data_IF_419858219070
#
_entry.id   IF_419858219070
#
_cell.length_a   1.000
_cell.length_b   1.000
_cell.length_c   1.000
_cell.angle_alpha   90.00
_cell.angle_beta   90.00
_cell.angle_gamma   90.00
#
_symmetry.space_group_name_H-M   'P 1'
#
loop_
_entity.id
_entity.type
_entity.pdbx_description
1 polymer ?
#
# COMPACT_ATOMS: atom_id res chain seq x y z
N UNK A 1 -10.20 -1.47 22.60
CA UNK A 1 -9.23 -2.18 21.10
C UNK A 1 -8.66 -0.86 20.57
N UNK A 2 -9.42 -0.43 19.44
CA UNK A 2 -8.69 0.99 18.80
C UNK A 2 -7.43 1.39 19.25
N UNK A 3 -7.39 1.46 20.46
CA UNK A 3 -6.62 2.34 21.36
C UNK A 3 -4.78 1.96 21.48
N UNK A 4 -5.17 0.46 21.62
CA UNK A 4 -3.75 -0.59 21.53
C UNK A 4 -3.44 -0.68 20.63
N UNK A 5 -4.22 -0.83 19.27
CA UNK A 5 -3.63 -0.91 17.88
C UNK A 5 -2.88 -0.07 17.15
N UNK A 6 -3.31 1.50 17.59
CA UNK A 6 -2.91 2.57 17.35
C UNK A 6 -1.53 2.96 18.08
N UNK A 7 -1.03 2.51 19.02
CA UNK A 7 0.39 2.74 19.98
C UNK A 7 0.82 1.62 19.33
N UNK A 8 0.77 0.53 18.87
CA UNK A 8 1.16 -0.49 18.32
C UNK A 8 1.83 0.04 16.79
N UNK A 9 1.28 0.33 16.40
CA UNK A 9 1.16 0.76 14.85
C UNK A 9 2.40 2.12 14.82
N UNK A 10 2.01 2.99 15.25
CA UNK A 10 2.74 4.10 15.92
C UNK A 10 4.76 4.02 16.49
N UNK A 11 4.41 2.88 17.36
CA UNK A 11 5.96 1.79 17.37
C UNK A 11 6.65 1.34 16.59
N UNK A 12 5.68 0.94 15.70
CA UNK A 12 6.20 -0.20 14.66
C UNK A 12 6.66 0.69 13.34
N UNK A 13 5.94 1.85 12.79
CA UNK A 13 6.70 2.93 12.29
C UNK A 13 7.92 3.87 13.09
N UNK A 14 7.83 4.15 14.44
CA UNK A 14 8.64 5.01 14.77
C UNK A 14 10.41 3.96 15.20
N UNK A 15 10.11 2.63 15.32
CA UNK A 15 11.03 1.43 15.12
C UNK A 15 11.81 1.51 14.00
N UNK A 16 10.90 1.68 12.26
CA UNK A 16 11.38 1.19 10.98
C UNK A 16 12.16 2.87 10.63
N UNK A 17 11.30 3.74 11.12
CA UNK A 17 12.55 5.13 10.91
C UNK A 17 13.74 5.60 12.08
N UNK A 18 13.65 4.98 12.87
CA UNK A 18 15.16 5.27 13.65
C UNK A 18 16.26 4.90 12.80
N UNK A 19 16.61 3.87 12.47
CA UNK A 19 18.04 3.76 10.99
C UNK A 19 17.80 4.91 10.43
N UNK A 20 17.40 5.51 9.17
CA UNK A 20 16.90 6.97 9.03
C UNK A 20 17.32 7.57 9.99
N UNK A 21 16.28 8.31 10.69
CA UNK A 21 17.10 9.47 11.70
C UNK A 21 17.86 9.28 12.08
N UNK A 22 18.43 8.32 13.15
CA UNK A 22 20.06 8.26 13.14
C UNK A 22 21.05 8.72 12.11
N UNK A 23 21.23 7.87 11.01
CA UNK A 23 21.77 8.18 9.88
C UNK A 23 21.60 9.94 9.68
N UNK A 24 21.15 10.55 9.89
CA UNK A 24 20.29 11.94 9.14
C UNK A 24 20.72 12.65 9.96
N UNK A 25 20.88 12.65 11.20
CA UNK A 25 21.29 13.39 12.61
C UNK A 25 22.95 13.01 12.82
N UNK A 26 23.36 11.72 12.55
CA UNK A 26 24.87 11.60 12.45
C UNK A 26 25.65 12.90 10.96
N UNK A 27 25.18 12.08 10.04
CA UNK A 27 25.39 13.39 9.41
C UNK A 27 25.37 14.64 9.27
N UNK A 28 24.13 15.24 10.15
CA UNK A 28 24.23 16.79 10.32
C UNK A 28 25.44 16.73 11.54
N UNK A 29 25.58 16.01 12.41
CA UNK A 29 26.48 16.12 13.54
C UNK A 29 28.01 16.16 12.95
N UNK A 30 28.23 15.53 11.73
CA UNK A 30 29.71 15.73 10.86
C UNK A 30 29.28 16.89 10.21
N UNK A 31 28.81 17.61 9.42
CA UNK A 31 28.58 18.89 8.97
C UNK A 31 28.51 19.89 10.13
N UNK A 32 28.16 19.69 11.30
CA UNK A 32 28.27 20.38 12.02
C UNK A 32 29.48 21.11 12.70
N UNK A 33 30.38 19.47 12.83
CA UNK A 33 31.75 19.78 12.85
C UNK A 33 32.80 20.41 11.78
N UNK A 34 32.22 20.42 10.41
CA UNK A 34 32.85 21.22 9.78
C UNK A 34 32.58 22.55 9.44
N UNK A 35 31.03 23.15 9.98
CA UNK A 35 30.68 24.35 10.19
C UNK A 35 31.68 24.88 11.31
N UNK A 36 31.95 24.45 12.33
CA UNK A 36 32.66 25.21 13.52
C UNK A 36 34.07 25.80 13.14
N UNK A 37 34.74 25.27 12.10
CA UNK A 37 36.17 25.26 11.15
C UNK A 37 36.36 26.03 10.16
N UNK A 38 35.22 27.21 10.09
CA UNK A 38 34.91 28.10 9.15
C UNK A 38 35.08 27.98 7.46
N UNK A 39 35.24 26.81 7.21
CA UNK A 39 35.13 26.45 6.02
C UNK A 39 34.05 26.03 4.99
N UNK A 40 33.01 26.39 5.95
CA UNK A 40 31.46 26.42 4.78
C UNK A 40 30.97 27.59 4.30
N UNK A 41 30.73 27.62 3.01
CA UNK A 41 29.90 28.99 2.12
C UNK A 41 28.96 29.09 2.28
N UNK A 42 28.75 30.51 3.15
CA UNK A 42 27.26 31.38 3.07
C UNK A 42 26.68 31.43 2.03
N UNK A 43 25.50 30.14 2.23
CA UNK A 43 24.19 30.48 0.88
C UNK A 43 23.50 31.50 1.46
N UNK A 44 23.30 32.49 0.39
CA UNK A 44 22.07 33.83 0.37
C UNK A 44 20.49 32.50 0.18
N UNK A 45 19.69 33.17 1.19
CA UNK A 45 18.45 32.79 0.87
C UNK A 45 18.21 31.27 1.17
N UNK A 46 18.55 30.36 1.46
CA UNK A 46 18.42 29.03 1.88
C UNK A 46 17.13 28.60 1.54
N UNK A 47 16.09 28.90 2.26
CA UNK A 47 14.99 28.95 2.26
C UNK A 47 13.65 28.57 1.03
N UNK A 48 14.14 29.56 -0.17
CA UNK A 48 13.66 29.47 -1.63
C UNK A 48 13.70 28.44 -2.17
N UNK A 49 15.39 27.47 -2.20
CA UNK A 49 15.74 26.49 -2.75
C UNK A 49 15.26 25.31 -1.67
N UNK A 50 14.96 25.04 -0.51
CA UNK A 50 14.52 24.42 0.79
C UNK A 50 12.99 24.35 0.07
N UNK A 51 12.40 25.40 0.09
CA UNK A 51 10.89 25.23 -0.37
C UNK A 51 10.53 24.90 -1.70
N UNK A 52 11.35 24.90 -2.99
CA UNK A 52 10.96 25.28 -4.29
C UNK A 52 11.36 23.08 -4.44
N UNK A 53 12.08 22.68 -3.50
CA UNK A 53 12.42 21.23 -3.77
C UNK A 53 11.92 20.13 -2.77
N UNK A 54 10.98 20.76 -1.41
CA UNK A 54 10.38 20.17 -0.69
C UNK A 54 8.85 20.26 -1.63
N UNK A 55 8.47 21.22 -1.95
CA UNK A 55 7.21 21.37 -2.80
C UNK A 55 7.27 20.18 -3.74
N UNK A 56 8.25 20.10 -4.42
CA UNK A 56 8.26 18.96 -5.81
C UNK A 56 8.12 17.67 -5.08
N UNK A 57 8.77 17.60 -3.97
CA UNK A 57 8.86 16.09 -2.64
C UNK A 57 7.37 16.07 -2.91
N UNK A 58 6.88 16.77 -2.48
CA UNK A 58 5.29 16.71 -2.03
C UNK A 58 4.13 16.32 -2.82
N UNK A 59 4.80 16.78 -3.68
CA UNK A 59 4.01 16.76 -5.50
C UNK A 59 3.64 15.39 -6.27
N UNK A 60 5.46 14.70 -5.40
CA UNK A 60 5.60 13.31 -5.97
C UNK A 60 4.88 12.32 -4.94
N UNK A 61 5.36 12.76 -3.52
CA UNK A 61 4.57 12.02 -2.52
C UNK A 61 2.97 11.57 -2.75
N UNK A 62 2.33 12.44 -3.14
CA UNK A 62 0.80 12.89 -3.37
C UNK A 62 0.57 12.28 -4.66
N UNK A 63 1.30 11.99 -5.44
CA UNK A 63 1.01 11.64 -6.35
C UNK A 63 1.09 10.61 -6.03
N UNK A 64 1.98 9.54 -5.90
CA UNK A 64 1.98 8.16 -5.54
C UNK A 64 0.97 7.28 -4.70
N UNK A 65 0.65 8.21 -3.69
CA UNK A 65 -0.29 8.42 -3.05
C UNK A 65 -1.73 8.22 -3.24
N UNK A 66 -1.97 8.85 -4.00
CA UNK A 66 -3.27 9.20 -5.26
C UNK A 66 -3.68 7.91 -5.81
N UNK A 67 -2.25 7.44 -6.53
CA UNK A 67 -2.23 6.09 -7.61
C UNK A 67 -2.36 4.53 -6.69
N UNK A 68 -1.97 4.44 -5.21
CA UNK A 68 -2.12 3.44 -4.56
C UNK A 68 -3.23 3.79 -3.56
N UNK A 69 -3.97 5.07 -3.44
CA UNK A 69 -5.20 5.14 -2.82
C UNK A 69 -5.99 4.39 -3.81
N UNK A 70 -6.17 4.79 -4.66
CA UNK A 70 -7.03 4.64 -6.32
C UNK A 70 -7.11 2.88 -6.28
N UNK A 71 -5.33 2.48 -6.23
CA UNK A 71 -5.86 1.14 -6.66
C UNK A 71 -6.63 0.27 -5.46
N UNK A 72 -6.16 0.56 -4.14
CA UNK A 72 -6.70 0.11 -2.71
C UNK A 72 -8.65 0.13 -3.06
N UNK A 73 -8.90 1.49 -3.56
CA UNK A 73 -10.56 1.45 -3.55
C UNK A 73 -10.82 0.71 -4.77
N UNK A 74 -10.05 0.68 -5.83
CA UNK A 74 -10.59 -0.28 -6.94
C UNK A 74 -10.87 -1.83 -6.57
N UNK A 75 -9.80 -2.23 -5.64
CA UNK A 75 -9.42 -3.54 -5.47
C UNK A 75 -11.07 -3.90 -4.34
N UNK A 76 -11.46 -3.27 -3.40
CA UNK A 76 -12.61 -2.60 -2.65
C UNK A 76 -13.71 -3.40 -3.52
N UNK A 77 -14.23 -2.39 -4.14
CA UNK A 77 -15.20 -2.32 -4.94
C UNK A 77 -15.26 -3.45 -5.78
N UNK A 78 -14.13 -4.06 -6.40
CA UNK A 78 -14.35 -5.04 -7.52
C UNK A 78 -14.58 -6.35 -6.14
N UNK A 79 -14.27 -6.65 -5.35
CA UNK A 79 -14.58 -7.73 -4.07
C UNK A 79 -15.90 -7.33 -3.72
N UNK A 80 -16.30 -6.48 -3.63
CA UNK A 80 -17.71 -5.93 -3.16
C UNK A 80 -18.75 -6.69 -4.42
N UNK A 81 -18.33 -6.00 -5.40
CA UNK A 81 -19.33 -6.91 -7.22
C UNK A 81 -18.96 -8.31 -7.06
N UNK A 82 -17.67 -8.64 -6.57
CA UNK A 82 -17.75 -10.22 -6.42
C UNK A 82 -18.88 -10.77 -5.97
N UNK A 83 -19.00 -10.11 -4.22
CA UNK A 83 -19.64 -11.00 -3.28
C UNK A 83 -21.26 -10.89 -3.80
N UNK A 84 -21.36 -9.75 -4.35
CA UNK A 84 -22.71 -9.54 -5.15
C UNK A 84 -23.25 -10.67 -5.84
N UNK A 85 -22.02 -10.64 -7.15
CA UNK A 85 -22.15 -11.83 -7.77
C UNK A 85 -22.19 -13.40 -7.31
N UNK A 86 -21.56 -13.96 -6.00
CA UNK A 86 -22.02 -14.94 -5.26
C UNK A 86 -23.07 -14.90 -4.93
N UNK A 87 -23.59 -13.78 -4.19
CA UNK A 87 -25.15 -14.29 -3.70
C UNK A 87 -26.09 -14.64 -4.40
N UNK A 88 -26.04 -13.88 -5.73
CA UNK A 88 -26.94 -14.41 -6.65
C UNK A 88 -26.58 -15.86 -7.20
N UNK A 89 -25.35 -16.17 -7.23
CA UNK A 89 -25.22 -17.77 -7.88
C UNK A 89 -25.21 -18.83 -6.45
N UNK A 90 -25.37 -18.16 -5.58
CA UNK A 90 -25.79 -18.75 -4.04
C UNK A 90 -26.92 -19.62 -4.09
N UNK A 91 -28.00 -18.11 -4.19
CA UNK A 91 -29.13 -18.59 -4.32
C UNK A 91 -29.72 -19.55 -4.99
N UNK A 92 -29.18 -20.35 -6.41
CA UNK A 92 -29.61 -21.26 -6.56
C UNK A 92 -29.47 -22.78 -6.00
N UNK A 93 -30.33 -23.86 -5.83
CA UNK A 93 -29.85 -25.06 -5.37
C UNK A 93 -28.85 -25.68 -5.79
N UNK A 94 -28.60 -25.59 -6.52
CA UNK A 94 -27.51 -26.48 -7.11
C UNK A 94 -25.99 -25.94 -7.02
N UNK A 95 -26.13 -24.84 -7.09
CA UNK A 95 -24.71 -23.59 -7.31
C UNK A 95 -24.17 -23.53 -5.67
N UNK A 96 -25.04 -23.75 -4.67
CA UNK A 96 -24.80 -22.96 -3.28
C UNK A 96 -23.84 -23.33 -2.88
N UNK A 97 -23.60 -24.87 -2.49
CA UNK A 97 -22.31 -25.06 -2.45
C UNK A 97 -21.02 -25.04 -3.06
N UNK A 98 -21.16 -25.23 -3.81
CA UNK A 98 -19.87 -24.66 -5.01
C UNK A 98 -19.25 -23.26 -5.03
N UNK A 99 -20.48 -22.59 -5.17
CA UNK A 99 -20.17 -20.75 -5.04
C UNK A 99 -19.14 -20.43 -3.31
N UNK A 100 -20.10 -21.23 -2.18
CA UNK A 100 -19.57 -21.22 -1.17
C UNK A 100 -18.08 -21.57 -0.77
N UNK A 101 -17.68 -23.15 -1.77
CA UNK A 101 -16.25 -23.47 -1.24
C UNK A 101 -15.69 -22.70 -2.51
N UNK A 102 -15.61 -22.09 -3.66
CA UNK A 102 -15.33 -21.09 -4.12
C UNK A 102 -15.45 -19.64 -3.39
N UNK A 103 -15.56 -18.82 -2.74
CA UNK A 103 -15.40 -18.04 -1.89
C UNK A 103 -14.53 -17.90 -0.43
N UNK A 104 -14.38 -19.68 0.20
CA UNK A 104 -13.65 -19.80 1.02
C UNK A 104 -12.15 -19.98 0.58
N UNK A 105 -12.05 -20.79 -1.20
CA UNK A 105 -10.37 -20.70 -1.29
C UNK A 105 -9.92 -19.11 -1.91
N UNK A 106 -11.10 -18.56 -2.23
CA UNK A 106 -10.88 -17.35 -2.60
C UNK A 106 -10.22 -16.21 -1.17
N UNK A 107 -11.11 -16.51 -0.56
CA UNK A 107 -10.61 -15.80 0.77
C UNK A 107 -9.01 -15.80 1.29
N UNK A 108 -9.03 -17.34 1.12
CA UNK A 108 -7.70 -17.48 1.14
C UNK A 108 -6.52 -17.41 0.49
N UNK A 109 -6.67 -17.17 -0.71
CA UNK A 109 -6.09 -16.72 -1.67
C UNK A 109 -5.41 -15.13 -1.65
N UNK A 110 -6.66 -14.23 -1.18
CA UNK A 110 -6.54 -13.07 -0.84
C UNK A 110 -5.46 -12.57 0.30
N UNK A 111 -5.60 -13.62 1.28
CA UNK A 111 -4.93 -14.14 2.77
C UNK A 111 -3.46 -14.29 2.48
N UNK A 112 -2.98 -15.02 1.59
CA UNK A 112 -1.59 -15.60 1.23
C UNK A 112 -1.82 -15.43 -0.33
N UNK A 113 -1.12 -14.64 -1.10
CA UNK A 113 -0.89 -14.11 -2.36
C UNK A 113 -0.02 -14.81 -2.54
N UNK A 114 0.12 -16.32 -2.71
CA UNK A 114 1.14 -16.73 -3.61
C UNK A 114 1.31 -16.92 -5.32
N UNK A 115 1.89 -17.13 -5.96
CA UNK A 115 1.70 -17.52 -7.79
C UNK A 115 0.83 -18.95 -7.94
N UNK A 116 1.24 -19.66 -6.86
CA UNK A 116 0.11 -20.81 -6.66
C UNK A 116 -1.19 -20.86 -6.58
N UNK A 117 -1.19 -20.09 -5.42
CA UNK A 117 -2.98 -19.29 -5.15
C UNK A 117 -3.95 -19.08 -6.49
N UNK A 118 -2.89 -17.77 -6.98
CA UNK A 118 -3.31 -17.11 -8.02
C UNK A 118 -4.10 -18.19 -9.39
N UNK A 119 -2.86 -19.39 -9.38
CA UNK A 119 -3.71 -20.18 -10.74
C UNK A 119 -4.63 -20.70 -10.12
N UNK A 120 -4.63 -21.83 -8.55
CA UNK A 120 -5.50 -22.39 -8.29
C UNK A 120 -7.31 -21.36 -8.34
N UNK A 121 -6.74 -19.90 -7.79
CA UNK A 121 -8.32 -19.62 -7.90
C UNK A 121 -8.42 -18.60 -9.08
N UNK A 122 -7.69 -19.10 -10.29
CA UNK A 122 -8.16 -19.05 -11.59
C UNK A 122 -8.84 -19.84 -11.86
N UNK A 123 -8.39 -21.33 -12.22
CA UNK A 123 -8.56 -22.75 -12.11
C UNK A 123 -10.30 -22.78 -11.62
N UNK A 124 -10.21 -22.50 -10.34
CA UNK A 124 -11.18 -23.18 -10.11
C UNK A 124 -12.84 -21.93 -10.15
N UNK A 125 -12.19 -20.32 -10.76
CA UNK A 125 -13.23 -19.66 -10.99
C UNK A 125 -13.76 -19.92 -12.14
N UNK A 126 -12.91 -20.76 -13.36
CA UNK A 126 -13.34 -21.27 -14.71
C UNK A 126 -13.99 -22.54 -14.30
N UNK A 127 -13.86 -23.24 -13.42
CA UNK A 127 -14.58 -24.48 -12.94
C UNK A 127 -16.54 -24.08 -12.55
N UNK A 128 -15.68 -23.02 -11.72
CA UNK A 128 -17.36 -22.34 -11.02
C UNK A 128 -18.19 -22.20 -12.55
N UNK A 129 -17.52 -21.01 -13.46
CA UNK A 129 -18.19 -20.65 -14.77
C UNK A 129 -18.80 -22.23 -15.00
N UNK A 130 -17.90 -23.34 -15.84
CA UNK A 130 -18.45 -23.71 -16.49
C UNK A 130 -19.48 -24.63 -16.03
N UNK A 131 -19.74 -25.09 -15.07
CA UNK A 131 -20.77 -25.64 -13.94
C UNK A 131 -21.61 -24.74 -14.13
N UNK A 132 -21.76 -23.52 -14.09
CA UNK A 132 -23.02 -22.63 -14.00
C UNK A 132 -23.75 -22.41 -15.37
N UNK A 133 -22.50 -22.61 -16.74
CA UNK A 133 -22.62 -22.31 -17.68
C UNK A 133 -23.69 -23.90 -18.20
N UNK A 134 -23.38 -24.74 -17.46
CA UNK A 134 -24.03 -26.09 -17.80
C UNK A 134 -25.42 -26.27 -17.59
N UNK A 135 -25.78 -26.07 -16.31
CA UNK A 135 -26.98 -25.22 -15.87
C UNK A 135 -27.42 -24.24 -16.29
N UNK A 136 -27.44 -24.00 -17.95
CA UNK A 136 -28.48 -22.91 -18.59
C UNK A 136 -28.38 -21.31 -18.41
N UNK A 137 -26.99 -21.03 -17.45
CA UNK A 137 -27.44 -19.39 -16.26
C UNK A 137 -27.07 -18.38 -17.58
N UNK A 138 -27.51 -17.39 -17.47
CA UNK A 138 -26.80 -15.89 -18.36
C UNK A 138 -25.81 -15.39 -17.76
N UNK A 139 -24.84 -15.64 -19.31
CA UNK A 139 -23.39 -15.44 -19.86
C UNK A 139 -22.95 -14.29 -19.18
N UNK A 140 -23.35 -12.94 -20.03
CA UNK A 140 -23.32 -12.09 -19.12
C UNK A 140 -22.89 -11.75 -17.59
N UNK A 141 -23.77 -12.11 -16.40
CA UNK A 141 -23.25 -12.07 -15.13
C UNK A 141 -21.83 -12.71 -14.95
N UNK A 142 -21.51 -13.96 -15.45
CA UNK A 142 -20.49 -14.39 -15.24
C UNK A 142 -19.17 -13.57 -16.31
N UNK A 143 -19.32 -12.86 -17.20
CA UNK A 143 -18.27 -12.46 -17.53
C UNK A 143 -17.99 -10.99 -17.04
N UNK A 144 -18.89 -10.71 -16.11
CA UNK A 144 -18.97 -9.83 -15.05
C UNK A 144 -17.99 -10.13 -13.88
N UNK A 145 -18.31 -11.23 -13.57
CA UNK A 145 -17.60 -12.21 -12.78
C UNK A 145 -16.19 -12.33 -12.47
N UNK A 146 -16.06 -12.67 -13.69
CA UNK A 146 -14.53 -13.46 -14.46
C UNK A 146 -13.67 -12.24 -14.15
N UNK A 147 -14.00 -10.98 -14.74
CA UNK A 147 -13.67 -9.69 -15.10
C UNK A 147 -13.32 -9.25 -13.70
N UNK A 148 -14.38 -9.27 -12.58
CA UNK A 148 -14.04 -8.96 -11.36
C UNK A 148 -13.12 -9.50 -10.63
N UNK A 149 -13.03 -11.33 -10.88
CA UNK A 149 -12.14 -12.01 -9.60
C UNK A 149 -10.47 -11.50 -10.53
N UNK A 150 -10.50 -11.36 -12.15
CA UNK A 150 -9.29 -11.48 -12.49
C UNK A 150 -8.70 -9.87 -12.33
N UNK A 151 -9.58 -8.58 -12.21
CA UNK A 151 -9.28 -7.58 -11.76
C UNK A 151 -8.86 -7.59 -10.66
N UNK A 152 -9.21 -7.77 -9.76
CA UNK A 152 -8.73 -8.10 -8.14
C UNK A 152 -7.19 -8.64 -8.40
N UNK A 153 -6.79 -10.50 -8.53
CA UNK A 153 -5.78 -10.79 -9.23
C UNK A 153 -4.31 -9.85 -9.29
N UNK A 154 -4.78 -9.49 -10.49
CA UNK A 154 -4.35 -8.58 -11.55
C UNK A 154 -3.81 -7.52 -10.27
N UNK A 155 -4.71 -6.61 -10.23
CA UNK A 155 -4.25 -5.41 -9.40
C UNK A 155 -3.81 -5.74 -7.96
N UNK A 156 -3.26 -6.77 -7.37
CA UNK A 156 -3.09 -7.18 -6.51
C UNK A 156 -1.65 -7.69 -6.08
N UNK A 157 -1.38 -7.88 -7.56
CA UNK A 157 -0.43 -8.33 -7.80
C UNK A 157 0.70 -7.19 -8.91
N UNK A 158 0.26 -6.37 -9.25
CA UNK A 158 0.55 -5.03 -9.94
C UNK A 158 1.75 -4.28 -9.12
N UNK A 159 2.43 -4.47 -9.03
CA UNK A 159 3.79 -3.38 -8.59
C UNK A 159 3.87 -2.01 -9.27
N UNK A 160 4.63 -0.76 -8.41
CA UNK A 160 4.80 0.44 -8.76
C UNK A 160 6.11 -0.15 -9.83
N UNK A 161 6.90 0.33 -10.55
CA UNK A 161 8.06 0.08 -11.07
C UNK A 161 8.91 0.81 -10.25
N UNK A 162 9.70 -0.40 -9.53
CA UNK A 162 10.56 -0.35 -9.17
C UNK A 162 11.71 1.76 -8.99
N UNK A 163 11.81 1.92 -10.28
CA UNK A 163 12.61 3.20 -10.88
C UNK A 163 12.08 4.54 -10.15
N UNK A 164 10.71 4.26 -9.94
CA UNK A 164 10.03 5.47 -9.08
C UNK A 164 10.27 5.54 -7.98
N UNK A 165 10.26 3.98 -6.94
CA UNK A 165 10.41 4.17 -5.88
C UNK A 165 11.83 4.43 -5.62
N UNK A 166 12.73 4.14 -6.30
CA UNK A 166 14.49 4.43 -6.44
C UNK A 166 14.24 5.77 -6.57
N UNK A 167 14.10 6.79 -7.52
CA UNK A 167 14.19 7.93 -8.01
C UNK A 167 13.20 8.61 -6.67
N UNK A 168 12.30 7.91 -5.69
CA UNK A 168 11.44 8.96 -4.98
C UNK A 168 12.22 8.99 -3.64
N UNK A 169 12.94 7.27 -3.18
CA UNK A 169 13.75 7.37 -1.97
C UNK A 169 15.36 8.51 -2.86
N UNK A 170 15.96 8.29 -3.81
CA UNK A 170 17.01 9.04 -3.74
C UNK A 170 16.58 10.64 -3.57
N UNK A 171 15.53 10.76 -4.27
CA UNK A 171 14.63 12.25 -4.09
C UNK A 171 15.02 12.88 -2.76
N UNK A 172 14.33 11.70 -1.85
CA UNK A 172 14.56 12.58 -0.33
C UNK A 172 15.55 12.62 0.15
N UNK A 173 16.78 11.70 0.26
CA UNK A 173 17.93 11.41 0.62
C UNK A 173 18.87 12.55 0.19
N UNK A 174 18.68 13.02 -0.77
CA UNK A 174 19.61 13.98 -1.78
C UNK A 174 18.64 15.43 -0.89
N UNK A 175 17.25 15.57 -0.48
CA UNK A 175 16.69 16.74 0.22
C UNK A 175 17.01 16.93 1.62
N UNK A 176 17.00 15.84 2.09
CA UNK A 176 17.63 15.39 3.59
C UNK A 176 19.36 15.74 3.59
N UNK A 177 20.20 15.45 2.74
CA UNK A 177 21.78 15.78 2.76
C UNK A 177 21.30 17.26 2.56
N UNK A 178 20.28 18.25 1.44
CA UNK A 178 20.50 19.40 1.20
C UNK A 178 20.43 20.30 2.67
N UNK A 179 19.25 19.54 3.06
CA UNK A 179 18.62 20.46 4.29
C UNK A 179 19.84 20.20 5.17
N UNK A 180 20.41 19.22 5.44
CA UNK A 180 21.52 19.49 6.66
C UNK A 180 23.10 20.54 6.03
N UNK A 181 23.22 20.54 5.22
CA UNK A 181 24.06 21.27 4.82
C UNK A 181 23.21 23.09 4.71
N UNK A 182 22.55 23.38 4.17
CA UNK A 182 21.64 24.40 3.87
C UNK A 182 21.34 25.09 5.45
N UNK A 183 21.00 24.70 6.80
CA UNK A 183 19.87 25.04 7.66
C UNK A 183 21.55 24.73 8.50
N UNK A 184 22.08 25.78 9.04
CA UNK A 184 22.83 26.23 10.37
C UNK A 184 22.30 25.91 11.60
N UNK A 185 23.16 25.86 12.81
CA UNK A 185 22.95 25.64 13.94
C UNK A 185 22.09 24.11 14.48
N UNK A 186 21.81 24.33 15.86
CA UNK A 186 20.42 23.58 16.54
C UNK A 186 19.19 23.47 15.82
N UNK A 187 19.17 24.35 15.34
CA UNK A 187 18.07 24.75 14.53
C UNK A 187 17.56 23.65 13.27
N UNK A 188 18.95 23.33 12.73
CA UNK A 188 19.05 22.33 11.61
C UNK A 188 19.16 20.60 11.80
N UNK A 189 19.13 20.23 13.21
CA UNK A 189 18.46 19.28 14.38
C UNK A 189 17.19 19.03 14.08
N UNK A 190 16.89 20.07 14.95
CA UNK A 190 15.41 19.92 14.40
C UNK A 190 14.39 19.37 13.62
N UNK A 191 14.84 20.37 12.59
CA UNK A 191 14.20 20.37 11.32
C UNK A 191 14.51 19.09 10.52
N UNK A 192 15.64 18.29 10.38
CA UNK A 192 15.88 17.00 9.73
C UNK A 192 15.01 16.00 10.69
N UNK A 193 15.14 15.74 11.84
CA UNK A 193 14.46 15.01 12.46
C UNK A 193 13.13 15.41 12.20
N UNK A 194 12.10 16.20 12.38
CA UNK A 194 10.82 16.68 11.39
C UNK A 194 10.80 16.00 9.71
N UNK A 195 11.45 16.47 9.33
CA UNK A 195 11.63 16.42 7.63
C UNK A 195 11.71 14.74 7.71
N UNK A 196 12.78 13.99 8.31
CA UNK A 196 12.93 12.65 7.75
C UNK A 196 11.53 11.76 8.35
N UNK A 197 10.85 12.27 9.61
CA UNK A 197 9.95 11.63 10.35
C UNK A 197 8.92 11.59 9.06
N UNK A 198 8.98 12.81 8.68
CA UNK A 198 7.48 13.46 8.12
C UNK A 198 7.44 12.44 6.55
N UNK A 199 9.11 12.72 5.88
CA UNK A 199 9.17 12.46 4.57
C UNK A 199 8.99 11.13 4.22
N UNK A 200 9.84 10.32 5.01
CA UNK A 200 10.03 8.76 5.13
C UNK A 200 8.80 7.82 6.05
N UNK A 201 8.15 8.99 6.84
CA UNK A 201 6.92 7.96 7.04
C UNK A 201 6.31 8.13 6.72
N UNK A 202 6.16 9.43 5.80
CA UNK A 202 4.73 9.18 4.45
C UNK A 202 5.43 8.25 2.97
N UNK A 203 6.86 7.97 2.96
CA UNK A 203 6.78 7.17 2.07
C UNK A 203 6.92 5.54 2.34
N UNK A 204 6.83 5.36 3.60
CA UNK A 204 7.02 4.21 4.46
C UNK A 204 5.52 3.77 4.38
N UNK A 205 4.37 4.69 4.78
CA UNK A 205 3.17 4.38 5.31
C UNK A 205 3.27 3.63 3.04
N UNK A 206 2.83 4.94 1.96
CA UNK A 206 2.20 5.05 0.85
C UNK A 206 3.33 3.09 0.06
N UNK A 207 4.57 2.81 0.74
CA UNK A 207 4.92 1.71 0.08
C UNK A 207 4.16 0.45 1.06
N UNK A 208 3.82 0.58 2.42
CA UNK A 208 2.70 -0.41 2.97
C UNK A 208 1.52 -0.50 2.48
N UNK A 209 0.99 0.34 1.58
CA UNK A 209 -0.57 0.64 0.85
C UNK A 209 -0.27 0.15 -0.78
N UNK A 210 1.18 0.09 -0.62
CA UNK A 210 1.59 -0.85 -2.21
C UNK A 210 1.16 -2.26 -2.38
N UNK A 211 1.20 -2.42 -1.17
CA UNK A 211 1.10 -4.53 -1.08
C UNK A 211 -0.03 -4.52 -0.28
N UNK A 212 -1.30 -3.93 -0.70
CA UNK A 212 -2.56 -3.92 -0.27
C UNK A 212 -3.12 -5.48 -0.07
N UNK A 213 -2.76 -6.63 -0.22
CA UNK A 213 -3.17 -7.99 0.22
C UNK A 213 -2.16 -8.16 1.58
N UNK A 214 -1.18 -7.74 2.02
CA UNK A 214 -0.12 -8.36 3.06
C UNK A 214 -0.96 -7.71 4.19
N UNK A 215 -0.90 -9.21 4.68
CA UNK A 215 -1.70 -9.21 6.51
C UNK A 215 -0.71 -8.51 7.39
N UNK A 216 0.52 -8.65 7.13
CA UNK A 216 1.64 -7.66 7.96
C UNK A 216 1.66 -5.87 7.50
N UNK A 217 0.53 -5.53 6.64
CA UNK A 217 0.30 -4.32 6.14
C UNK A 217 -0.11 -3.60 7.57
N UNK A 218 0.19 -2.20 7.02
CA UNK A 218 -0.68 -1.14 8.39
C UNK A 218 -1.95 -1.15 7.95
N UNK A 219 -1.93 -1.08 6.39
CA UNK A 219 -3.19 -0.99 5.48
C UNK A 219 -3.58 -2.13 4.84
N UNK A 220 -4.62 -2.60 4.93
CA UNK A 220 -5.07 -4.00 4.17
C UNK A 220 -6.42 -3.58 3.46
N UNK A 221 -6.66 -4.33 2.47
CA UNK A 221 -7.79 -4.18 1.37
C UNK A 221 -9.11 -4.67 2.74
N UNK A 222 -10.05 -4.29 2.54
CA UNK A 222 -11.26 -4.32 3.59
C UNK A 222 -11.92 -5.79 2.47
N UNK A 223 -11.46 -6.79 3.17
CA UNK A 223 -12.25 -8.35 2.72
C UNK A 223 -13.42 -8.73 3.44
N UNK A 224 -13.98 -7.62 4.48
CA UNK A 224 -14.91 -7.63 5.29
C UNK A 224 -16.27 -8.51 3.86
N UNK A 225 -16.74 -7.84 3.41
CA UNK A 225 -17.76 -8.47 3.13
C UNK A 225 -17.76 -10.10 2.35
N UNK A 226 -16.66 -10.12 1.63
CA UNK A 226 -16.31 -11.56 1.48
C UNK A 226 -16.73 -12.14 2.56
N UNK A 227 -15.82 -12.15 3.93
CA UNK A 227 -16.06 -12.64 5.13
C UNK A 227 -17.91 -13.28 5.04
N UNK A 228 -18.30 -12.03 5.81
CA UNK A 228 -19.39 -12.23 6.38
C UNK A 228 -20.56 -12.80 5.14
N UNK A 229 -20.37 -12.84 3.38
CA UNK A 229 -20.95 -14.09 3.10
C UNK A 229 -20.73 -15.03 3.48
N UNK A 230 -19.23 -15.47 3.34
CA UNK A 230 -18.94 -16.66 3.72
C UNK A 230 -19.63 -17.52 5.12
N UNK A 231 -19.81 -16.31 6.45
CA UNK A 231 -20.18 -16.77 7.80
C UNK A 231 -22.03 -16.61 7.09
N UNK A 232 -23.02 -16.14 6.33
CA UNK A 232 -23.74 -16.29 5.99
C UNK A 232 -24.55 -17.24 5.73
N UNK A 233 -23.10 -17.90 4.73
CA UNK A 233 -23.93 -19.00 3.79
C UNK A 233 -23.23 -20.40 4.34
N UNK A 234 -23.02 -20.56 5.32
CA UNK A 234 -22.33 -21.71 6.10
C UNK A 234 -23.62 -22.35 7.16
N UNK A 235 -24.36 -21.57 7.72
CA UNK A 235 -25.58 -22.00 8.03
C UNK A 235 -26.82 -22.73 7.21
#
# INVERSE_FOLDING_TARGET
MVEQSFLKLFWGICLKLLPYVLVALGLKLLIWTFESFSWWPEINNPGIIIGVIGFGIAILLGAKLSVVNGRLYSIEDAVCRIVGSLRVLHHKEHLGKATLAWAIQFEETLSNLTPEHIIAARQQTTTLIAKTLDEGHDGPHLAGFTRDVSYVLHRATAEIPMAYEVFLTLTIALYTIMIAVLVPSVGGFIAIFILVFVLFGAAMLIEDMDHPLDKQGLIAVNIEPLKYFISQSSD
#
